data_IF_006756399081
#
_entry.id   IF_006756399081
#
_cell.length_a   1.000
_cell.length_b   1.000
_cell.length_c   1.000
_cell.angle_alpha   90.00
_cell.angle_beta   90.00
_cell.angle_gamma   90.00
#
_symmetry.space_group_name_H-M   'P 1'
#
loop_
_entity.id
_entity.type
_entity.pdbx_description
1 polymer ?
#
# COMPACT_ATOMS: atom_id res chain seq x y z
N UNK A 1 -2.87 -4.41 4.39
CA UNK A 1 -0.89 -4.94 4.39
C UNK A 1 -0.40 -3.06 3.95
N UNK A 2 -0.17 -2.51 4.73
CA UNK A 2 0.22 -0.84 4.42
C UNK A 2 0.55 -0.52 3.18
N UNK A 3 1.60 -1.26 2.46
CA UNK A 3 1.80 -1.52 1.23
C UNK A 3 0.94 -1.30 -0.10
N UNK A 4 0.50 -2.37 0.30
CA UNK A 4 -0.97 -2.26 -0.82
C UNK A 4 -1.40 -1.11 -0.85
N UNK A 5 -2.09 -0.36 0.67
CA UNK A 5 -2.64 0.76 0.11
C UNK A 5 -1.96 1.94 -0.28
N UNK A 6 -0.83 2.32 0.12
CA UNK A 6 0.44 3.09 -0.24
C UNK A 6 0.30 2.84 -2.19
N UNK A 7 0.46 1.62 -2.72
CA UNK A 7 0.25 1.71 -3.73
C UNK A 7 -1.23 1.99 -4.76
N UNK A 8 -2.05 1.57 -4.03
CA UNK A 8 -3.41 2.16 -4.90
C UNK A 8 -3.05 3.89 -4.44
N UNK A 9 -2.99 4.47 -3.81
CA UNK A 9 -3.07 5.38 -3.32
C UNK A 9 -2.27 6.26 -3.92
N UNK A 10 -0.88 5.92 -4.61
CA UNK A 10 0.06 6.55 -5.40
C UNK A 10 -0.68 6.39 -6.69
N UNK A 11 -1.11 5.26 -6.86
CA UNK A 11 -1.49 4.95 -8.50
C UNK A 11 -2.96 6.13 -8.62
N UNK A 12 -3.80 6.51 -7.77
CA UNK A 12 -4.78 7.40 -7.60
C UNK A 12 -4.48 8.77 -8.02
N UNK A 13 -3.49 8.73 -7.73
CA UNK A 13 -2.51 10.29 -7.63
C UNK A 13 -2.22 10.48 -9.02
N UNK A 14 -1.43 9.53 -9.90
CA UNK A 14 -0.97 9.63 -11.28
C UNK A 14 -2.63 8.87 -12.09
N UNK A 15 -3.80 9.23 -12.13
CA UNK A 15 -4.95 8.94 -12.86
C UNK A 15 -5.22 7.49 -13.05
N UNK A 16 -4.85 6.97 -12.15
CA UNK A 16 -5.45 5.13 -12.27
C UNK A 16 -6.28 5.29 -10.91
N UNK A 17 -7.25 5.48 -11.98
CA UNK A 17 -8.30 5.14 -10.98
C UNK A 17 -9.33 3.70 -10.67
N UNK A 18 -8.65 3.19 -11.30
CA UNK A 18 -9.20 1.22 -12.19
C UNK A 18 -9.01 0.43 -10.55
N UNK A 19 -9.79 0.22 -10.26
CA UNK A 19 -9.64 -1.40 -9.79
C UNK A 19 -8.27 -2.15 -9.60
N UNK A 20 -7.41 -2.20 -8.52
CA UNK A 20 -6.13 -2.43 -8.78
C UNK A 20 -6.20 -4.19 -7.99
N UNK A 21 -6.18 -5.21 -8.69
CA UNK A 21 -6.11 -6.33 -7.71
C UNK A 21 -4.32 -6.77 -7.86
N UNK A 22 -4.32 -7.80 -6.85
CA UNK A 22 -3.43 -8.68 -6.72
C UNK A 22 -1.30 -8.10 -6.35
N UNK A 23 -2.47 -7.07 -5.58
CA UNK A 23 -0.85 -6.00 -4.84
C UNK A 23 0.06 -6.59 -4.00
N UNK A 24 1.35 -7.12 -3.84
CA UNK A 24 1.81 -7.72 -3.74
C UNK A 24 3.18 -7.05 -3.57
N UNK A 25 4.06 -7.20 -2.71
CA UNK A 25 5.67 -6.72 -2.39
C UNK A 25 6.66 -7.74 -2.11
N UNK A 26 7.45 -7.96 -2.98
CA UNK A 26 9.03 -8.96 -2.40
C UNK A 26 9.87 -8.07 -2.06
N UNK A 27 10.84 -7.64 -0.98
CA UNK A 27 12.28 -7.29 -1.41
C UNK A 27 13.18 -7.60 -2.16
N UNK A 28 12.76 -8.81 -2.75
CA UNK A 28 14.13 -9.15 -3.93
C UNK A 28 13.51 -8.85 -5.57
N UNK A 29 12.31 -9.31 -5.57
CA UNK A 29 11.06 -8.91 -6.68
C UNK A 29 10.56 -8.12 -6.87
N UNK A 30 10.13 -6.97 -5.94
CA UNK A 30 10.08 -5.55 -5.94
C UNK A 30 8.39 -5.39 -5.70
N UNK A 31 7.54 -4.46 -6.07
CA UNK A 31 5.82 -4.40 -6.51
C UNK A 31 5.39 -5.28 -7.53
N UNK A 32 4.31 -5.87 -7.00
CA UNK A 32 3.30 -7.17 -8.06
C UNK A 32 2.12 -5.88 -7.97
N UNK A 33 1.30 -5.78 -8.93
CA UNK A 33 -0.10 -5.73 -9.01
C UNK A 33 -0.85 -5.52 -10.74
N UNK A 34 -1.82 -5.73 -11.15
CA UNK A 34 -2.56 -5.52 -11.86
C UNK A 34 -3.74 -4.96 -11.91
N UNK A 35 -3.99 -4.01 -12.93
CA UNK A 35 -5.41 -3.47 -13.22
C UNK A 35 -5.85 -3.55 -14.66
N UNK A 36 -7.49 -3.41 -14.51
CA UNK A 36 -8.00 -3.15 -16.26
C UNK A 36 -8.82 -1.99 -15.93
N UNK A 37 -8.32 -0.90 -16.66
CA UNK A 37 -9.47 0.20 -17.11
C UNK A 37 -10.42 -0.21 -17.93
N UNK A 38 -11.58 0.29 -17.76
CA UNK A 38 -12.64 0.08 -19.08
C UNK A 38 -12.64 2.01 -19.70
N UNK A 39 -13.45 2.16 -20.13
CA UNK A 39 -14.31 2.77 -20.99
C UNK A 39 -14.27 4.33 -20.54
N UNK A 40 -14.94 4.20 -19.21
CA UNK A 40 -15.03 4.84 -18.19
C UNK A 40 -13.48 5.35 -17.74
N UNK A 41 -12.57 4.75 -17.15
CA UNK A 41 -11.31 5.05 -16.75
C UNK A 41 -10.46 5.38 -17.73
N UNK A 42 -10.68 4.82 -18.42
CA UNK A 42 -9.85 5.21 -20.11
C UNK A 42 -9.94 6.84 -20.47
N UNK A 43 -11.28 7.56 -20.05
CA UNK A 43 -12.21 8.35 -20.54
C UNK A 43 -11.69 9.34 -19.77
N UNK A 44 -11.10 9.18 -18.40
CA UNK A 44 -11.12 9.98 -17.28
C UNK A 44 -9.66 9.91 -17.17
N UNK A 45 -8.76 8.99 -17.66
CA UNK A 45 -7.13 9.09 -17.46
C UNK A 45 -6.78 10.06 -18.70
N UNK A 46 -7.49 9.57 -19.87
CA UNK A 46 -7.23 10.31 -20.93
C UNK A 46 -7.14 11.68 -21.36
N UNK A 47 -8.71 12.74 -19.91
CA UNK A 47 -8.97 13.85 -19.84
C UNK A 47 -7.39 14.49 -19.19
N UNK A 48 -6.97 13.72 -18.18
CA UNK A 48 -5.89 14.40 -17.29
C UNK A 48 -4.69 14.16 -18.05
N UNK A 49 -4.36 13.02 -19.01
CA UNK A 49 -3.03 12.77 -19.17
C UNK A 49 -2.51 13.48 -20.74
N UNK A 50 -3.54 13.38 -21.75
CA UNK A 50 -3.26 13.54 -23.35
C UNK A 50 -3.65 14.80 -23.37
N UNK A 51 -3.37 15.38 -24.48
CA UNK A 51 -3.17 16.45 -24.95
C UNK A 51 -4.40 16.92 -25.89
N UNK A 52 -5.11 17.70 -26.37
CA UNK A 52 -6.76 17.87 -27.04
C UNK A 52 -6.83 17.33 -27.63
N UNK A 53 -5.77 17.14 -28.95
CA UNK A 53 -6.27 16.58 -29.95
C UNK A 53 -5.88 14.96 -29.65
N UNK A 54 -5.35 14.72 -28.86
CA UNK A 54 -4.82 12.89 -28.58
C UNK A 54 -6.32 12.59 -27.90
N UNK A 55 -6.29 13.39 -27.32
CA UNK A 55 -7.95 13.08 -26.29
C UNK A 55 -9.53 13.31 -26.99
N UNK A 56 -9.22 13.88 -28.18
CA UNK A 56 -10.26 13.79 -28.89
C UNK A 56 -10.28 12.70 -29.96
N UNK A 57 -9.17 12.36 -30.33
CA UNK A 57 -8.99 11.11 -30.74
C UNK A 57 -9.70 9.73 -30.10
N UNK A 58 -9.27 10.08 -28.92
CA UNK A 58 -9.52 8.92 -27.70
C UNK A 58 -11.03 8.93 -27.80
N UNK A 59 -12.04 9.87 -27.82
CA UNK A 59 -13.29 10.20 -27.75
C UNK A 59 -13.78 9.66 -28.92
N UNK A 60 -13.39 9.68 -29.70
CA UNK A 60 -13.90 9.67 -31.17
C UNK A 60 -13.88 7.71 -31.09
N UNK A 61 -12.77 6.78 -30.67
CA UNK A 61 -12.87 5.72 -30.78
C UNK A 61 -13.35 5.16 -29.54
N UNK A 62 -13.43 5.68 -27.87
CA UNK A 62 -14.52 5.27 -27.29
C UNK A 62 -16.32 4.75 -28.32
N UNK A 63 -16.24 5.65 -29.14
CA UNK A 63 -17.69 5.46 -29.96
C UNK A 63 -17.94 4.56 -30.19
N UNK A 64 -17.23 4.26 -30.99
CA UNK A 64 -17.06 3.45 -32.10
C UNK A 64 -16.83 1.60 -31.74
N UNK A 65 -16.18 1.75 -30.18
CA UNK A 65 -15.73 0.43 -30.25
C UNK A 65 -15.72 0.39 -28.27
N UNK A 66 -15.81 -1.17 -27.83
CA UNK A 66 -15.48 -0.67 -26.59
C UNK A 66 -14.08 -1.95 -26.41
N UNK A 67 -13.47 -0.64 -25.39
CA UNK A 67 -11.80 -0.47 -25.09
C UNK A 67 -12.05 -1.05 -23.61
N UNK A 68 -10.69 -1.80 -23.47
CA UNK A 68 -10.52 -1.95 -22.21
C UNK A 68 -8.43 -1.83 -22.59
N UNK A 69 -7.56 -1.32 -21.75
CA UNK A 69 -6.62 -1.51 -21.27
C UNK A 69 -6.39 -2.17 -19.95
N UNK A 70 -5.26 -3.21 -20.34
CA UNK A 70 -4.99 -4.03 -18.89
C UNK A 70 -3.34 -3.69 -19.00
N UNK A 71 -3.37 -3.42 -17.75
CA UNK A 71 -1.73 -3.06 -17.27
C UNK A 71 -1.23 -4.34 -16.15
N UNK A 72 -0.06 -4.70 -16.09
CA UNK A 72 0.42 -5.15 -14.95
C UNK A 72 1.75 -5.08 -14.91
N UNK A 73 2.26 -4.91 -13.86
CA UNK A 73 3.40 -5.17 -13.03
C UNK A 73 4.18 -6.10 -12.01
N UNK A 74 5.23 -6.71 -12.80
CA UNK A 74 6.10 -8.11 -12.12
C UNK A 74 7.43 -7.34 -12.39
N UNK A 75 8.35 -8.07 -11.55
CA UNK A 75 9.88 -7.81 -11.25
C UNK A 75 10.61 -6.98 -11.61
N UNK A 76 9.87 -5.59 -11.62
CA UNK A 76 10.43 -4.39 -11.91
C UNK A 76 9.88 -4.21 -13.77
N UNK A 77 8.49 -4.86 -14.39
CA UNK A 77 8.47 -4.98 -15.28
C UNK A 77 7.06 -4.32 -15.46
N UNK A 78 6.89 -3.40 -16.83
CA UNK A 78 5.53 -2.92 -17.14
C UNK A 78 5.02 -3.82 -18.55
N UNK A 79 3.49 -4.63 -18.09
CA UNK A 79 3.07 -5.11 -19.58
C UNK A 79 2.13 -4.48 -19.65
N UNK A 80 1.28 -3.58 -20.81
CA UNK A 80 0.38 -2.89 -21.28
C UNK A 80 -0.50 -3.86 -22.27
N UNK A 81 -1.64 -4.59 -22.31
CA UNK A 81 -2.41 -5.09 -23.58
C UNK A 81 -3.34 -3.99 -23.57
N UNK A 82 -3.97 -4.14 -24.82
CA UNK A 82 -4.95 -3.24 -24.90
C UNK A 82 -5.80 -4.30 -25.63
N UNK A 83 -7.41 -4.33 -25.28
CA UNK A 83 -8.46 -4.48 -25.74
C UNK A 83 -9.59 -3.92 -27.06
N UNK A 84 -9.53 -3.60 -27.83
CA UNK A 84 -10.95 -3.04 -28.78
C UNK A 84 -11.38 -4.08 -29.52
N UNK A 85 -12.98 -4.44 -29.11
CA UNK A 85 -13.83 -4.92 -29.56
C UNK A 85 -15.32 -3.80 -30.65
N UNK A 86 -15.22 -3.91 -31.59
CA UNK A 86 -15.99 -3.09 -32.77
C UNK A 86 -17.42 -3.12 -32.19
N UNK A 87 -18.27 -2.01 -31.46
CA UNK A 87 -19.47 -2.17 -31.48
C UNK A 87 -20.08 -2.58 -32.73
N UNK A 88 -19.92 -2.33 -34.13
CA UNK A 88 -20.74 -2.80 -35.41
C UNK A 88 -19.28 -3.51 -36.42
N UNK A 89 -19.42 -4.40 -37.03
CA UNK A 89 -18.64 -4.79 -38.46
C UNK A 89 -17.25 -5.02 -37.81
N UNK A 90 -16.10 -4.40 -38.42
CA UNK A 90 -14.92 -4.36 -38.45
C UNK A 90 -13.90 -3.30 -37.57
N UNK A 91 -13.27 -3.58 -36.73
CA UNK A 91 -12.41 -2.26 -36.07
C UNK A 91 -12.23 -1.28 -37.07
N UNK A 92 -12.36 -0.09 -36.52
CA UNK A 92 -12.07 1.13 -37.22
C UNK A 92 -10.29 1.14 -36.61
N UNK A 93 -9.44 1.49 -37.85
CA UNK A 93 -7.72 1.34 -37.55
C UNK A 93 -7.62 2.34 -37.12
N UNK A 94 -8.19 3.54 -37.42
CA UNK A 94 -8.19 4.95 -36.79
C UNK A 94 -8.68 4.83 -34.97
N UNK A 95 -9.77 3.95 -34.72
CA UNK A 95 -10.03 3.86 -33.03
C UNK A 95 -8.52 2.81 -32.52
N UNK A 96 -8.35 1.95 -33.25
CA UNK A 96 -7.35 0.97 -32.78
C UNK A 96 -6.07 1.90 -32.23
N UNK A 97 -5.48 2.61 -33.26
CA UNK A 97 -4.63 3.59 -33.60
C UNK A 97 -4.23 4.17 -32.39
N UNK A 98 -5.89 5.24 -32.40
CA UNK A 98 -5.49 6.00 -31.06
C UNK A 98 -5.71 5.12 -29.55
N UNK A 99 -6.30 4.43 -29.32
CA UNK A 99 -5.76 3.14 -28.58
C UNK A 99 -5.06 2.84 -28.19
N UNK A 100 -3.75 2.37 -29.09
CA UNK A 100 -2.89 1.96 -29.15
C UNK A 100 -1.67 3.16 -28.36
N UNK A 101 -1.81 4.30 -28.68
CA UNK A 101 -1.08 5.38 -28.32
C UNK A 101 -1.52 5.66 -26.85
N UNK A 102 -2.60 5.50 -26.41
CA UNK A 102 -3.00 5.45 -25.24
C UNK A 102 -2.07 4.50 -24.25
N UNK A 103 -2.53 2.97 -24.33
CA UNK A 103 -1.35 1.96 -24.11
C UNK A 103 0.21 2.14 -23.65
N UNK A 104 0.50 2.95 -25.20
CA UNK A 104 1.53 3.33 -25.13
C UNK A 104 2.18 4.27 -23.81
N UNK A 105 1.59 5.61 -23.93
CA UNK A 105 1.61 6.50 -22.53
C UNK A 105 1.30 6.32 -21.51
N UNK A 106 0.28 5.15 -20.76
CA UNK A 106 -0.15 3.94 -19.54
C UNK A 106 1.64 3.23 -19.40
N UNK A 107 2.12 3.02 -20.65
CA UNK A 107 2.86 1.82 -20.25
C UNK A 107 4.46 2.93 -19.75
N UNK A 108 4.40 3.68 -20.25
CA UNK A 108 5.23 4.98 -19.91
C UNK A 108 5.28 5.78 -18.98
N UNK A 109 4.04 6.07 -18.61
CA UNK A 109 3.89 6.50 -17.19
C UNK A 109 4.18 5.17 -16.18
N UNK A 110 3.42 4.03 -16.01
CA UNK A 110 4.04 3.77 -15.11
C UNK A 110 5.24 3.31 -14.99
N UNK A 111 6.03 2.67 -16.06
CA UNK A 111 7.57 3.05 -16.05
C UNK A 111 8.30 3.61 -15.33
N UNK A 112 7.96 5.09 -15.78
CA UNK A 112 8.64 6.20 -15.02
C UNK A 112 8.02 6.52 -13.24
N UNK A 113 6.31 5.55 -13.06
CA UNK A 113 6.51 5.78 -11.46
C UNK A 113 7.16 4.54 -11.13
N UNK A 114 7.23 3.82 -11.28
CA UNK A 114 7.67 1.79 -10.89
C UNK A 114 8.46 2.37 -9.90
N UNK A 115 9.88 2.59 -10.61
CA UNK A 115 11.21 2.69 -9.50
C UNK A 115 10.72 3.85 -8.34
N UNK A 116 10.25 4.56 -8.07
CA UNK A 116 9.41 5.37 -7.38
C UNK A 116 8.57 4.75 -6.39
N UNK A 117 8.00 3.93 -6.76
CA UNK A 117 6.81 2.87 -5.91
C UNK A 117 7.84 1.84 -5.47
N UNK A 118 8.42 1.51 -5.88
CA UNK A 118 9.84 0.39 -5.58
C UNK A 118 10.30 0.54 -4.07
N UNK A 119 11.06 2.07 -4.58
CA UNK A 119 11.86 3.01 -3.62
C UNK A 119 10.78 2.95 -2.19
N UNK A 120 9.97 3.32 -2.40
CA UNK A 120 9.01 3.91 -1.17
C UNK A 120 8.25 2.43 -0.69
N UNK A 121 7.88 1.21 -1.60
CA UNK A 121 7.53 0.22 -0.97
C UNK A 121 9.00 -0.74 0.46
N UNK A 122 10.00 -0.30 -0.20
CA UNK A 122 11.46 -0.92 0.34
C UNK A 122 11.09 -0.08 1.76
N UNK A 123 11.54 0.87 1.61
CA UNK A 123 11.05 1.99 3.16
C UNK A 123 10.21 1.64 4.03
N UNK A 124 8.75 1.19 3.30
CA UNK A 124 7.25 0.76 3.88
C UNK A 124 7.83 -0.31 4.77
N UNK A 125 8.49 -1.18 3.76
CA UNK A 125 8.91 -2.92 4.26
C UNK A 125 9.80 -2.73 5.42
N UNK A 126 10.80 -2.42 5.49
CA UNK A 126 11.70 -2.12 6.35
C UNK A 126 11.49 -0.91 7.65
N UNK A 127 10.17 -0.08 7.56
CA UNK A 127 9.88 0.64 8.77
C UNK A 127 8.94 -0.28 9.49
N UNK A 128 8.48 -1.53 8.57
CA UNK A 128 7.88 -3.00 9.71
C UNK A 128 8.67 -4.33 10.18
N UNK A 129 9.90 -3.89 9.41
CA UNK A 129 11.22 -4.82 10.09
C UNK A 129 11.93 -4.09 11.29
N UNK A 130 12.03 -3.22 11.64
CA UNK A 130 12.81 -2.29 11.98
C UNK A 130 12.15 -2.19 14.01
N UNK A 131 12.64 -3.23 14.55
CA UNK A 131 12.35 -3.82 15.83
C UNK A 131 13.65 -3.17 16.84
N UNK A 132 13.54 -2.99 17.50
CA UNK A 132 14.61 -2.73 18.76
C UNK A 132 14.63 -4.04 20.15
N UNK A 133 13.78 -5.15 20.05
CA UNK A 133 13.75 -6.27 20.44
C UNK A 133 13.14 -5.87 22.05
N UNK A 134 13.15 -6.76 22.78
CA UNK A 134 12.66 -6.87 24.50
C UNK A 134 13.30 -5.79 25.74
N UNK A 135 12.61 -5.13 26.11
CA UNK A 135 12.97 -4.35 27.58
C UNK A 135 11.97 -5.09 28.15
N UNK A 136 12.92 -5.88 29.36
CA UNK A 136 13.28 -6.20 30.86
C UNK A 136 13.06 -4.91 31.92
N UNK A 137 11.64 -5.16 32.82
CA UNK A 137 11.72 -4.39 34.42
C UNK A 137 11.55 -5.50 35.01
N UNK A 138 12.26 -5.43 36.03
CA UNK A 138 11.89 -6.64 37.55
C UNK A 138 11.98 -5.57 38.76
N UNK A 139 10.70 -6.05 39.25
CA UNK A 139 10.73 -5.30 40.85
C UNK A 139 10.11 -6.89 41.53
N UNK A 140 11.37 -6.46 42.26
CA UNK A 140 10.70 -7.75 43.44
C UNK A 140 10.45 -9.53 42.33
N UNK A 141 9.47 -10.02 42.71
CA UNK A 141 9.24 -11.44 42.59
C UNK A 141 8.30 -11.13 40.84
N UNK A 142 7.85 -9.87 40.90
CA UNK A 142 7.29 -9.39 39.15
C UNK A 142 8.14 -8.92 38.54
N UNK A 143 8.32 -9.76 37.28
CA UNK A 143 8.64 -9.19 35.99
C UNK A 143 7.98 -9.21 34.76
N UNK A 144 8.30 -7.20 34.07
CA UNK A 144 7.68 -7.42 33.11
C UNK A 144 8.14 -7.41 31.44
N UNK A 145 7.74 -7.72 31.14
CA UNK A 145 8.63 -7.88 29.13
C UNK A 145 7.98 -7.01 28.47
N UNK A 146 8.28 -6.07 27.85
CA UNK A 146 8.65 -5.25 26.68
C UNK A 146 8.64 -5.89 25.07
N UNK A 147 7.77 -5.93 24.38
CA UNK A 147 8.85 -7.07 23.35
C UNK A 147 8.23 -6.31 22.11
N UNK A 148 9.07 -6.10 20.91
CA UNK A 148 9.02 -5.48 19.45
C UNK A 148 8.69 -6.74 18.54
N UNK A 149 7.92 -7.35 18.03
CA UNK A 149 7.75 -7.85 17.11
C UNK A 149 7.54 -7.13 15.77
N UNK A 150 8.24 -7.72 14.72
CA UNK A 150 7.76 -7.01 13.17
C UNK A 150 6.44 -7.17 12.90
N UNK A 151 5.87 -6.12 11.75
CA UNK A 151 4.52 -6.08 11.82
C UNK A 151 4.56 -6.39 10.12
N UNK A 152 4.05 -7.04 9.76
CA UNK A 152 4.09 -8.09 8.33
C UNK A 152 2.73 -7.40 8.23
N UNK A 153 1.93 -7.55 8.64
CA UNK A 153 0.02 -6.97 7.98
C UNK A 153 -0.38 -6.07 8.53
N UNK A 154 0.20 -5.02 8.85
CA UNK A 154 -0.41 -3.51 9.33
C UNK A 154 -1.59 -3.36 8.60
N UNK A 155 -3.03 -3.12 8.77
CA UNK A 155 -3.94 -2.53 7.77
C UNK A 155 -4.45 -1.33 8.95
N UNK A 156 -4.55 -0.16 8.08
CA UNK A 156 -4.51 1.30 8.55
C UNK A 156 -6.22 0.77 9.11
N UNK A 157 -6.81 0.84 9.06
CA UNK A 157 -8.60 -0.09 8.72
C UNK A 157 -9.34 0.85 9.33
N UNK A 158 -9.21 2.49 9.24
CA UNK A 158 -9.75 3.62 8.94
C UNK A 158 -8.73 4.99 9.49
N UNK A 159 -7.61 4.60 9.33
CA UNK A 159 -7.45 6.06 9.55
C UNK A 159 -7.99 7.17 8.81
N UNK A 160 -8.24 8.22 9.32
CA UNK A 160 -8.94 9.73 8.57
C UNK A 160 -7.88 10.04 7.68
N UNK A 161 -6.68 10.13 7.75
CA UNK A 161 -5.49 10.41 6.84
C UNK A 161 -4.54 9.24 6.55
N UNK A 162 -4.64 8.39 5.66
CA UNK A 162 -3.57 7.38 5.91
C UNK A 162 -2.50 8.17 4.67
N UNK A 163 -2.25 9.65 4.53
CA UNK A 163 -0.93 10.52 4.04
C UNK A 163 -0.44 10.40 5.04
N UNK A 164 -0.67 11.11 6.02
CA UNK A 164 0.35 11.81 7.38
C UNK A 164 0.80 10.53 7.84
N UNK A 165 0.15 9.59 7.83
CA UNK A 165 0.79 8.09 8.60
C UNK A 165 2.12 7.89 7.36
N UNK A 166 1.62 8.04 6.33
CA UNK A 166 2.38 7.27 5.82
C UNK A 166 3.79 8.40 4.90
N UNK A 167 3.87 8.86 5.15
CA UNK A 167 4.63 10.04 5.23
C UNK A 167 5.35 10.42 6.11
N UNK A 168 5.07 10.19 7.63
CA UNK A 168 6.00 9.64 8.93
C UNK A 168 6.59 8.43 8.51
N UNK A 169 5.90 7.30 8.15
CA UNK A 169 6.72 5.93 7.98
C UNK A 169 7.67 6.41 6.61
N UNK A 170 7.74 6.90 5.99
CA UNK A 170 8.33 7.54 4.76
C UNK A 170 9.57 8.18 5.42
N UNK A 171 9.71 9.20 6.37
CA UNK A 171 10.15 10.02 7.05
C UNK A 171 11.49 9.52 7.73
N UNK A 172 11.47 7.61 8.29
CA UNK A 172 11.98 7.17 9.16
C UNK A 172 11.45 6.92 10.70
N UNK A 173 10.18 6.82 10.31
CA UNK A 173 9.30 5.98 11.46
C UNK A 173 9.31 4.70 11.31
N UNK A 174 8.28 3.70 12.37
CA UNK A 174 8.57 2.36 11.94
C UNK A 174 6.75 2.31 13.02
N UNK A 175 6.79 1.00 12.61
CA UNK A 175 5.39 0.19 12.72
C UNK A 175 5.73 -1.11 12.97
N UNK A 176 5.01 -1.18 14.20
CA UNK A 176 5.58 -2.60 14.61
C UNK A 176 4.37 -3.15 15.75
N UNK A 177 3.95 -4.47 16.07
CA UNK A 177 3.27 -4.92 17.15
C UNK A 177 4.23 -4.89 18.54
N UNK A 178 3.39 -4.70 19.43
CA UNK A 178 3.97 -4.97 21.02
C UNK A 178 3.42 -5.66 21.72
N UNK A 179 3.71 -6.52 22.48
CA UNK A 179 3.68 -7.75 23.23
C UNK A 179 4.24 -7.47 24.51
N UNK A 180 3.17 -7.01 25.63
CA UNK A 180 4.15 -7.32 26.81
C UNK A 180 3.46 -8.41 27.49
N UNK A 181 4.10 -8.93 28.66
CA UNK A 181 4.59 -10.27 29.64
C UNK A 181 4.55 -9.88 30.75
N UNK A 182 3.68 -10.29 31.77
CA UNK A 182 3.61 -10.06 33.12
C UNK A 182 4.24 -11.15 33.79
N UNK A 183 5.33 -11.48 34.33
CA UNK A 183 5.63 -13.00 35.57
C UNK A 183 5.47 -12.74 36.70
N UNK A 184 4.69 -13.26 37.74
CA UNK A 184 5.38 -13.50 38.68
C UNK A 184 6.08 -14.67 39.24
N UNK A 185 7.27 -14.72 40.06
CA UNK A 185 7.88 -16.09 40.70
C UNK A 185 8.56 -16.76 39.59
N UNK A 186 8.43 -15.87 38.18
CA UNK A 186 8.65 -17.29 36.71
C UNK A 186 7.22 -17.49 36.21
N UNK A 187 6.53 -17.08 36.79
CA UNK A 187 5.20 -17.64 35.57
C UNK A 187 4.49 -16.79 34.93
N UNK A 188 3.86 -16.91 34.00
CA UNK A 188 3.14 -15.87 33.42
C UNK A 188 2.14 -15.88 33.91
N UNK A 189 1.70 -14.65 34.44
CA UNK A 189 0.44 -14.26 34.97
C UNK A 189 -0.52 -13.49 33.95
N UNK A 190 0.06 -12.56 33.31
CA UNK A 190 -0.97 -11.63 31.80
C UNK A 190 -0.05 -11.86 30.65
N UNK A 191 -0.71 -11.82 29.96
CA UNK A 191 -0.05 -11.16 28.42
C UNK A 191 -1.28 -10.45 27.96
N UNK A 192 -0.36 -9.34 26.81
CA UNK A 192 -0.90 -8.28 26.14
C UNK A 192 -0.76 -8.00 24.89
N UNK A 193 -1.40 -8.01 23.51
CA UNK A 193 -0.55 -7.72 22.31
C UNK A 193 -1.59 -6.33 21.63
N UNK A 194 -0.75 -5.67 21.43
CA UNK A 194 -1.35 -4.91 20.37
C UNK A 194 -0.84 -4.70 19.12
N UNK A 195 -1.26 -4.94 18.21
CA UNK A 195 -1.15 -4.73 16.45
C UNK A 195 -0.55 -3.11 15.97
N UNK A 196 0.00 -3.34 14.94
CA UNK A 196 0.04 -2.32 14.16
C UNK A 196 0.23 -0.64 14.48
N UNK A 197 1.42 -0.42 15.78
CA UNK A 197 1.92 0.45 16.59
C UNK A 197 2.80 1.47 15.56
N UNK A 198 2.66 2.60 15.35
CA UNK A 198 3.53 3.73 14.58
C UNK A 198 4.58 4.56 15.88
N UNK A 199 5.79 4.08 15.59
CA UNK A 199 6.59 5.06 16.33
C UNK A 199 6.77 6.11 15.10
N UNK A 200 6.96 7.39 15.30
CA UNK A 200 7.43 8.58 14.20
C UNK A 200 8.70 8.56 14.95
N UNK A 201 9.58 7.74 16.43
CA UNK A 201 10.54 8.85 16.94
C UNK A 201 10.57 9.71 17.54
N UNK A 202 9.65 10.65 17.51
CA UNK A 202 9.30 11.85 17.82
C UNK A 202 8.22 11.58 18.86
N UNK A 203 7.88 10.78 18.92
CA UNK A 203 6.53 10.26 19.92
C UNK A 203 6.70 9.95 20.91
N UNK A 204 6.16 10.55 22.20
CA UNK A 204 6.21 10.21 23.77
C UNK A 204 5.18 9.42 23.70
N UNK A 205 4.16 8.52 22.79
CA UNK A 205 2.78 8.02 22.70
C UNK A 205 3.49 6.40 23.04
N UNK A 206 4.59 5.96 22.23
CA UNK A 206 5.39 4.93 22.33
C UNK A 206 5.33 4.45 23.65
N UNK A 207 5.75 5.09 24.72
CA UNK A 207 5.59 5.01 26.26
C UNK A 207 4.62 4.93 26.59
N UNK A 208 3.41 5.99 26.45
CA UNK A 208 2.09 5.98 26.62
C UNK A 208 1.34 4.49 26.38
N UNK A 209 1.88 4.00 25.16
CA UNK A 209 1.40 2.94 24.86
C UNK A 209 1.27 1.74 25.47
N UNK A 210 2.91 1.40 25.75
CA UNK A 210 3.05 0.47 26.64
C UNK A 210 2.51 0.66 27.92
N UNK A 211 2.72 1.32 28.45
CA UNK A 211 1.88 1.81 30.11
C UNK A 211 0.32 1.63 30.27
N UNK A 212 -0.58 2.05 28.69
CA UNK A 212 -1.47 1.65 28.63
C UNK A 212 -1.94 -0.27 28.60
N UNK A 213 -0.92 -0.90 27.96
CA UNK A 213 -1.01 -2.15 27.11
C UNK A 213 -1.03 -3.38 28.98
N UNK A 214 0.14 -2.33 29.71
CA UNK A 214 0.79 -2.61 30.94
C UNK A 214 -0.64 -3.12 31.94
N UNK A 215 -1.09 -1.55 31.93
CA UNK A 215 -2.97 -1.57 32.83
C UNK A 215 -3.74 -2.31 32.30
N UNK A 216 -4.27 -3.02 31.23
CA UNK A 216 -5.11 -3.94 30.89
C UNK A 216 -4.59 -5.39 31.21
N UNK A 217 -3.21 -5.53 30.62
CA UNK A 217 -2.44 -6.95 30.97
C UNK A 217 -3.08 -7.05 32.89
N UNK A 218 -2.63 -5.88 33.47
CA UNK A 218 -2.86 -6.47 34.91
C UNK A 218 -3.84 -6.81 35.30
N UNK A 219 -4.95 -5.16 34.70
CA UNK A 219 -6.93 -5.41 35.37
C UNK A 219 -7.76 -6.45 35.26
N UNK A 220 -7.08 -7.36 33.03
CA UNK A 220 -7.64 -8.71 33.31
C UNK A 220 -7.48 -9.43 34.22
N UNK A 221 -6.15 -9.72 35.14
CA UNK A 221 -6.28 -11.05 35.74
C UNK A 221 -6.53 -10.43 37.45
N UNK A 222 -7.15 -9.49 37.70
CA UNK A 222 -7.53 -9.28 39.20
C UNK A 222 -9.19 -9.21 39.14
N UNK A 223 -9.64 -9.84 38.21
CA UNK A 223 -11.15 -10.46 37.96
C UNK A 223 -11.45 -12.02 38.42
#
# INVERSE_FOLDING_TARGET
MIIAQYTRARLVQYGFYARIEGIEFDPRNGVRFCFRMRQEQIRDWGRENLSGRQYGDLKAALRVADVAIQACVANGKVDVSKSVFPARGCVDIKANDAVAKVATQVREQLGLLLPLLEADCHRLYEAGQNVHGTREIALGDVRVTLTEEPCGDFDFGWSPQPGDTLDDLLGGGRYLNLRIRVFRAGRLIAEKVRKGVVDTGNSPHYGGIGRALLREAITINAA
#
